data_IF_298258264565
#
_entry.id   IF_298258264565
#
_cell.length_a   1.000
_cell.length_b   1.000
_cell.length_c   1.000
_cell.angle_alpha   90.00
_cell.angle_beta   90.00
_cell.angle_gamma   90.00
#
_symmetry.space_group_name_H-M   'P 1'
#
loop_
_entity.id
_entity.type
_entity.pdbx_description
1 polymer ?
#
# COMPACT_ATOMS: atom_id res chain seq x y z
N UNK A 1 5.23 -16.45 16.38
CA UNK A 1 5.09 -16.25 14.80
C UNK A 1 7.36 -16.09 14.46
N UNK A 2 7.45 -16.70 13.76
CA UNK A 2 9.24 -16.69 13.73
C UNK A 2 9.41 -14.86 12.81
N UNK A 3 10.67 -14.51 13.48
CA UNK A 3 10.90 -13.47 13.00
C UNK A 3 11.24 -13.42 11.97
N UNK A 4 10.27 -12.38 11.15
CA UNK A 4 11.23 -12.24 9.94
C UNK A 4 12.63 -11.41 9.05
N UNK A 5 13.27 -12.39 8.33
CA UNK A 5 14.55 -11.90 8.31
C UNK A 5 14.79 -11.39 6.87
N UNK A 6 15.78 -10.74 6.51
CA UNK A 6 15.70 -9.63 5.33
C UNK A 6 16.13 -10.81 4.17
N UNK A 7 16.45 -11.81 3.99
CA UNK A 7 16.58 -13.06 3.36
C UNK A 7 15.06 -13.40 3.27
N UNK A 8 14.38 -13.52 3.69
CA UNK A 8 13.01 -14.25 4.07
C UNK A 8 12.24 -12.93 2.75
N UNK A 9 12.74 -11.59 3.08
CA UNK A 9 12.15 -10.38 2.21
C UNK A 9 12.01 -10.87 0.72
N UNK A 10 13.87 -10.89 0.73
CA UNK A 10 14.30 -11.13 -0.57
C UNK A 10 13.91 -12.11 -1.52
N UNK A 11 13.43 -13.69 -0.19
CA UNK A 11 12.96 -14.52 -0.95
C UNK A 11 11.45 -14.58 -1.58
N UNK A 12 11.10 -13.61 -0.66
CA UNK A 12 9.16 -13.04 -1.08
C UNK A 12 8.97 -11.89 -1.99
N UNK A 13 10.60 -11.69 -2.61
CA UNK A 13 10.27 -10.65 -4.22
C UNK A 13 10.51 -9.67 -4.19
N UNK A 14 10.59 -8.66 -2.52
CA UNK A 14 11.46 -7.10 -2.33
C UNK A 14 12.83 -7.26 -2.87
N UNK A 15 13.13 -6.08 -3.66
CA UNK A 15 14.03 -5.82 -3.88
C UNK A 15 15.06 -5.06 -2.93
N UNK A 16 16.73 -5.11 -2.86
CA UNK A 16 17.33 -4.40 -2.17
C UNK A 16 17.13 -2.88 -1.49
N UNK A 17 16.56 -2.24 -3.01
CA UNK A 17 16.41 -1.04 -2.76
C UNK A 17 15.10 -0.50 -1.78
N UNK A 18 14.06 -1.69 -2.09
CA UNK A 18 12.57 -1.76 -1.13
C UNK A 18 12.97 -2.00 0.48
N UNK A 19 14.13 -2.91 0.58
CA UNK A 19 14.11 -3.59 2.33
C UNK A 19 14.95 -2.20 2.59
N UNK A 20 15.87 -1.44 1.77
CA UNK A 20 16.59 -0.75 2.08
C UNK A 20 15.37 0.90 3.25
N UNK A 21 14.60 0.87 2.08
CA UNK A 21 13.68 1.75 2.35
C UNK A 21 12.41 1.80 3.63
N UNK A 22 12.46 0.13 3.54
CA UNK A 22 11.59 -0.01 5.28
C UNK A 22 12.68 0.13 6.18
N UNK A 23 13.76 -0.12 6.14
CA UNK A 23 14.90 -0.33 7.14
C UNK A 23 15.24 1.27 7.81
N UNK A 24 15.34 2.30 6.65
CA UNK A 24 14.74 3.36 7.07
C UNK A 24 13.66 3.89 7.73
N UNK A 25 12.69 3.78 7.06
CA UNK A 25 11.24 4.08 7.69
C UNK A 25 11.23 3.41 8.94
N UNK A 26 12.15 2.21 9.67
CA UNK A 26 11.87 1.14 10.87
C UNK A 26 12.67 2.12 11.60
N UNK A 27 13.69 3.07 11.73
CA UNK A 27 14.70 3.51 11.97
C UNK A 27 13.95 5.20 12.15
N UNK A 28 13.44 5.50 11.39
CA UNK A 28 12.87 6.62 11.71
C UNK A 28 11.96 6.70 12.46
N UNK A 29 11.13 5.08 12.30
CA UNK A 29 9.79 5.11 13.90
C UNK A 29 10.15 4.23 14.93
N UNK A 30 11.82 4.81 15.06
CA UNK A 30 12.19 4.53 16.74
C UNK A 30 12.46 2.89 16.64
N UNK A 31 12.22 2.56 15.81
CA UNK A 31 12.75 0.46 15.59
C UNK A 31 13.54 0.48 16.08
N UNK A 32 13.92 -1.33 15.85
CA UNK A 32 14.97 -1.68 15.57
C UNK A 32 15.12 -2.27 14.24
N UNK A 33 16.56 -2.37 13.63
CA UNK A 33 16.74 -2.72 12.41
C UNK A 33 16.80 -4.16 12.45
N UNK A 34 16.32 -4.97 11.46
CA UNK A 34 16.30 -6.47 11.92
C UNK A 34 14.53 -6.96 12.21
N UNK A 35 13.70 -6.20 12.76
CA UNK A 35 12.73 -6.43 13.39
C UNK A 35 11.21 -5.71 12.17
N UNK A 36 11.79 -6.62 11.26
CA UNK A 36 10.87 -6.16 9.67
C UNK A 36 9.05 -6.10 10.51
N UNK A 37 8.90 -7.24 11.39
CA UNK A 37 6.99 -8.07 11.56
C UNK A 37 6.54 -6.65 11.62
N UNK A 38 6.63 -6.12 12.64
CA UNK A 38 5.73 -4.95 13.04
C UNK A 38 5.58 -3.81 12.26
N UNK A 39 6.55 -3.86 10.99
CA UNK A 39 6.53 -2.72 10.15
C UNK A 39 5.82 -3.58 9.36
N UNK A 40 6.32 -5.07 8.46
CA UNK A 40 5.10 -5.27 7.83
C UNK A 40 3.81 -5.04 8.05
N UNK A 41 3.55 -5.16 9.31
CA UNK A 41 2.25 -5.66 9.57
C UNK A 41 1.67 -4.27 9.48
N UNK A 42 2.35 -2.75 10.01
CA UNK A 42 1.67 -1.91 9.94
C UNK A 42 1.86 -1.27 8.34
N UNK A 43 2.49 -1.59 7.37
CA UNK A 43 2.21 -1.56 5.90
C UNK A 43 0.93 -2.32 5.37
N UNK A 44 1.12 -3.12 6.02
CA UNK A 44 -0.16 -4.13 5.68
C UNK A 44 -1.57 -3.29 5.98
N UNK A 45 -1.69 -2.49 7.07
CA UNK A 45 -2.62 -2.00 7.62
C UNK A 45 -3.38 -1.04 7.26
N UNK A 46 -1.98 -0.48 6.69
CA UNK A 46 -2.41 1.17 6.12
C UNK A 46 -2.10 1.19 4.34
N UNK A 47 -2.23 -0.14 3.97
CA UNK A 47 -2.44 -0.32 2.61
C UNK A 47 -4.35 -0.90 2.84
N UNK A 48 -4.19 -1.90 3.26
CA UNK A 48 -5.77 -1.72 3.77
C UNK A 48 -6.73 -0.61 4.01
N UNK A 49 -6.11 0.06 4.70
CA UNK A 49 -6.76 1.24 4.83
C UNK A 49 -6.66 2.41 3.84
N UNK A 50 -5.68 2.42 3.12
CA UNK A 50 -5.77 2.82 1.73
C UNK A 50 -6.64 2.57 0.91
N UNK A 51 -6.68 1.40 0.68
CA UNK A 51 -7.55 0.90 -0.42
C UNK A 51 -8.91 1.15 -0.15
N UNK A 52 -9.20 0.81 0.87
CA UNK A 52 -10.81 1.06 2.02
C UNK A 52 -11.36 2.43 1.54
N UNK A 53 -10.38 3.55 1.65
CA UNK A 53 -10.25 4.86 1.32
C UNK A 53 -10.81 4.91 -0.26
N UNK A 54 -9.85 4.40 -1.13
CA UNK A 54 -9.79 4.17 -2.70
C UNK A 54 -10.90 3.67 -2.91
N UNK A 55 -11.28 3.33 -2.62
CA UNK A 55 -12.47 1.82 -2.78
C UNK A 55 -14.23 2.98 -2.42
N UNK A 56 -13.91 4.23 -1.45
CA UNK A 56 -14.95 4.74 -0.99
C UNK A 56 -14.87 6.16 -2.22
N UNK A 57 -13.85 6.22 -2.01
CA UNK A 57 -13.76 7.71 -3.25
C UNK A 57 -13.87 7.38 -4.56
N UNK A 58 -14.06 5.60 -5.41
CA UNK A 58 -14.63 5.34 -6.18
C UNK A 58 -15.90 5.38 -6.43
N UNK A 59 -16.53 4.50 -5.77
CA UNK A 59 -17.78 4.77 -4.90
C UNK A 59 -18.80 5.55 -5.05
N UNK A 60 -17.94 7.16 -4.74
CA UNK A 60 -18.86 8.59 -4.52
C UNK A 60 -18.63 9.03 -6.06
N UNK A 61 -17.39 8.82 -6.59
CA UNK A 61 -17.58 9.31 -7.80
C UNK A 61 -18.47 8.66 -9.31
N UNK A 62 -18.76 7.44 -8.60
CA UNK A 62 -19.94 6.82 -9.26
C UNK A 62 -21.09 7.42 -9.29
N UNK A 63 -21.48 7.66 -8.19
CA UNK A 63 -22.71 8.11 -7.33
C UNK A 63 -23.12 9.71 -8.04
N UNK A 64 -22.00 10.76 -8.13
CA UNK A 64 -22.03 11.84 -9.05
C UNK A 64 -21.83 11.80 -9.92
N UNK A 65 -21.27 10.96 -10.89
CA UNK A 65 -21.60 10.57 -12.33
C UNK A 65 -22.88 9.94 -12.42
N UNK A 66 -23.81 9.43 -11.74
CA UNK A 66 -25.16 9.03 -12.05
C UNK A 66 -25.80 10.35 -11.95
N UNK A 67 -25.59 10.71 -10.92
CA UNK A 67 -26.61 12.13 -10.72
C UNK A 67 -26.18 13.57 -11.51
N UNK A 68 -25.15 13.87 -12.29
CA UNK A 68 -24.37 15.05 -12.80
C UNK A 68 -24.07 14.69 -14.04
N UNK A 69 -24.92 14.28 -14.95
CA UNK A 69 -24.52 14.10 -16.04
C UNK A 69 -23.51 15.18 -17.27
N UNK A 70 -24.35 16.61 -16.65
CA UNK A 70 -23.47 17.98 -17.37
C UNK A 70 -22.21 18.19 -17.02
N UNK A 71 -21.32 17.53 -15.71
CA UNK A 71 -20.12 17.54 -15.42
C UNK A 71 -19.34 16.49 -15.36
N UNK A 72 -19.06 15.93 -16.25
CA UNK A 72 -18.73 14.58 -16.38
C UNK A 72 -17.52 14.61 -16.66
N UNK A 73 -17.37 15.50 -17.75
CA UNK A 73 -15.62 15.65 -18.67
C UNK A 73 -14.88 16.46 -17.49
N UNK A 74 -15.07 17.51 -16.82
CA UNK A 74 -14.48 17.98 -15.54
C UNK A 74 -14.11 17.10 -14.60
N UNK A 75 -15.19 16.38 -14.09
CA UNK A 75 -15.33 15.59 -12.81
C UNK A 75 -14.14 14.65 -13.40
N UNK A 76 -14.23 13.64 -14.69
CA UNK A 76 -13.27 12.71 -14.90
C UNK A 76 -11.78 13.36 -14.66
N UNK A 77 -11.52 14.22 -15.24
CA UNK A 77 -9.92 14.99 -15.01
C UNK A 77 -9.55 15.24 -13.94
N UNK A 78 -10.45 15.54 -12.91
CA UNK A 78 -10.13 15.68 -11.49
C UNK A 78 -10.23 14.30 -10.69
N UNK A 79 -10.74 13.62 -11.27
CA UNK A 79 -11.03 12.15 -10.55
C UNK A 79 -9.38 11.35 -11.24
N UNK A 80 -9.22 11.45 -12.12
CA UNK A 80 -7.86 10.89 -13.18
C UNK A 80 -6.80 11.85 -12.25
N UNK A 81 -6.18 13.21 -12.53
CA UNK A 81 -5.18 13.60 -11.28
C UNK A 81 -5.44 13.07 -10.22
N UNK A 82 -6.64 12.69 -9.25
CA UNK A 82 -6.54 12.63 -7.87
C UNK A 82 -6.05 11.22 -7.57
N UNK A 83 -6.63 10.20 -8.62
CA UNK A 83 -6.32 9.02 -8.91
C UNK A 83 -4.40 8.77 -8.99
N UNK A 84 -4.17 9.47 -10.05
CA UNK A 84 -2.78 9.94 -10.47
C UNK A 84 -1.67 9.60 -9.09
N UNK A 85 -2.19 11.04 -8.68
CA UNK A 85 -1.85 11.50 -7.73
C UNK A 85 -1.66 9.94 -6.31
N UNK A 86 -3.00 9.86 -5.77
CA UNK A 86 -3.01 8.50 -5.29
C UNK A 86 -2.10 7.31 -5.48
N UNK A 87 -1.66 6.64 -6.69
CA UNK A 87 -1.10 5.89 -7.48
C UNK A 87 0.57 6.28 -7.38
N UNK A 88 0.66 7.55 -7.33
CA UNK A 88 2.31 7.83 -6.56
C UNK A 88 2.40 7.90 -5.38
N UNK A 89 1.63 8.63 -4.59
CA UNK A 89 2.06 8.62 -2.85
C UNK A 89 1.77 7.17 -1.88
N UNK A 90 0.48 6.31 -2.86
CA UNK A 90 0.62 4.93 -1.80
C UNK A 90 1.21 3.95 -3.02
N UNK A 91 2.46 3.31 -1.85
CA UNK A 91 3.36 2.20 -2.48
C UNK A 91 2.86 0.91 -2.83
N UNK A 92 1.91 0.84 -3.92
CA UNK A 92 0.45 0.07 -3.46
C UNK A 92 1.50 -1.56 -4.09
N UNK A 93 2.88 -1.38 -4.60
CA UNK A 93 3.62 -2.35 -4.82
C UNK A 93 4.75 -3.18 -3.61
N UNK A 94 4.52 -2.17 -2.92
CA UNK A 94 5.57 -2.50 -1.86
C UNK A 94 4.46 -3.28 -0.94
N UNK A 95 3.05 -2.59 -0.61
CA UNK A 95 2.39 -2.64 0.10
C UNK A 95 1.46 -4.46 -0.39
N UNK A 96 1.13 -4.21 -1.48
CA UNK A 96 0.65 -5.57 -1.96
C UNK A 96 1.76 -7.11 -2.23
N UNK A 97 3.11 -6.40 -2.20
CA UNK A 97 4.31 -7.69 -1.78
C UNK A 97 4.43 -8.20 -0.20
N UNK A 98 3.98 -7.22 0.03
CA UNK A 98 3.93 -7.26 2.16
C UNK A 98 2.79 -7.97 2.49
N UNK A 99 1.66 -7.54 1.66
CA UNK A 99 0.60 -8.56 1.73
C UNK A 99 0.92 -10.43 1.02
N UNK A 100 0.74 -10.20 0.19
CA UNK A 100 1.53 -11.70 -0.57
C UNK A 100 2.58 -12.50 0.56
N UNK A 101 3.59 -12.02 0.69
CA UNK A 101 4.77 -12.23 1.71
C UNK A 101 4.08 -12.98 3.09
N UNK A 102 2.74 -12.27 4.00
CA UNK A 102 2.30 -12.71 4.69
C UNK A 102 1.47 -13.71 4.71
N UNK A 103 0.74 -13.31 3.36
CA UNK A 103 -0.61 -14.49 3.23
C UNK A 103 0.25 -15.79 2.88
N UNK A 104 1.26 -16.02 2.17
CA UNK A 104 2.20 -17.18 1.74
C UNK A 104 3.16 -17.91 3.01
N UNK A 105 2.86 -17.34 4.32
CA UNK A 105 3.91 -17.35 5.54
C UNK A 105 2.60 -17.76 6.24
N UNK A 106 1.42 -17.56 6.18
CA UNK A 106 0.28 -17.71 7.01
C UNK A 106 -0.17 -19.44 6.34
N UNK A 107 -0.01 -19.90 5.65
CA UNK A 107 -0.86 -21.25 4.50
C UNK A 107 0.44 -22.38 5.26
N UNK A 108 1.55 -21.99 6.09
CA UNK A 108 2.61 -23.10 6.10
C UNK A 108 2.57 -22.70 7.46
#
# INVERSE_FOLDING_TARGET
MKEVTREDLLKGGFTEKEIVRLDDAIIRGGGETGKYEPTIKGLRQIFIRGLCILLFVILSYIFVLLRYRQYWVGLSVVFAFGFSVFFFLIPFGLSCKAYKFISNRNDK
#
